data_IF_630135591345
#
_entry.id   IF_630135591345
#
_cell.length_a   1.000
_cell.length_b   1.000
_cell.length_c   1.000
_cell.angle_alpha   90.00
_cell.angle_beta   90.00
_cell.angle_gamma   90.00
#
_symmetry.space_group_name_H-M   'P 1'
#
loop_
_entity.id
_entity.type
_entity.pdbx_description
1 polymer ?
#
# COMPACT_ATOMS: atom_id res chain seq x y z
N UNK A 1 -4.89 -8.76 4.15
CA UNK A 1 -5.24 -7.15 3.09
C UNK A 1 -6.65 -7.21 3.47
N UNK A 2 -7.49 -6.77 3.90
CA UNK A 2 -8.49 -5.91 4.30
C UNK A 2 -9.23 -6.03 2.39
N UNK A 3 -9.96 -6.17 2.44
CA UNK A 3 -10.43 -6.27 1.13
C UNK A 3 -10.64 -4.59 -0.11
N UNK A 4 -9.85 -4.43 -0.23
CA UNK A 4 -9.80 -3.11 -1.73
C UNK A 4 -10.45 -3.03 -1.92
N UNK A 5 -11.46 -1.67 -2.08
CA UNK A 5 -12.43 -0.78 -2.74
C UNK A 5 -11.61 -0.35 -3.89
N UNK A 6 -12.04 -1.31 -5.11
CA UNK A 6 -11.64 -0.55 -6.40
C UNK A 6 -12.92 0.00 -7.14
N UNK A 7 -12.87 1.46 -7.29
CA UNK A 7 -13.56 2.29 -8.08
C UNK A 7 -14.03 1.12 -9.56
N UNK A 8 -14.81 2.34 -10.59
CA UNK A 8 -15.56 1.47 -11.64
C UNK A 8 -14.27 0.90 -12.46
N UNK A 9 -14.70 -0.78 -12.81
CA UNK A 9 -14.03 -1.36 -13.66
C UNK A 9 -13.79 -1.07 -15.24
N UNK A 10 -12.62 -1.29 -15.48
CA UNK A 10 -12.61 -0.91 -16.82
C UNK A 10 -12.47 -2.41 -17.37
N UNK A 11 -13.51 -3.05 -17.94
CA UNK A 11 -13.73 -4.07 -18.70
C UNK A 11 -12.29 -3.95 -20.29
N UNK A 12 -12.36 -5.68 -19.83
CA UNK A 12 -11.19 -6.02 -20.79
C UNK A 12 -9.43 -5.85 -20.55
N UNK A 13 -8.97 -6.00 -19.39
CA UNK A 13 -7.51 -5.41 -18.83
C UNK A 13 -7.08 -6.73 -19.08
N UNK A 14 -6.29 -6.85 -19.70
CA UNK A 14 -5.42 -8.55 -19.82
C UNK A 14 -4.10 -8.33 -19.43
N UNK A 15 -3.51 -9.15 -18.70
CA UNK A 15 -1.75 -9.04 -18.30
C UNK A 15 -1.35 -10.14 -19.31
N UNK A 16 0.09 -9.01 -20.14
CA UNK A 16 0.68 -9.77 -21.04
C UNK A 16 1.63 -9.84 -20.50
N UNK A 17 2.40 -11.24 -21.16
CA UNK A 17 3.91 -11.91 -20.98
C UNK A 17 4.55 -10.98 -20.40
N UNK A 18 5.39 -11.39 -18.83
CA UNK A 18 6.05 -10.39 -18.35
C UNK A 18 5.18 -9.48 -17.00
N UNK A 19 3.96 -10.00 -17.40
CA UNK A 19 3.39 -8.62 -15.84
C UNK A 19 2.78 -9.78 -14.75
N UNK A 20 2.57 -9.35 -13.70
CA UNK A 20 2.65 -10.11 -13.01
C UNK A 20 1.34 -9.64 -12.11
N UNK A 21 0.45 -10.37 -11.92
CA UNK A 21 -1.10 -10.04 -11.45
C UNK A 21 -0.77 -10.37 -10.10
N UNK A 22 -1.49 -9.15 -9.05
CA UNK A 22 -1.16 -9.00 -7.60
C UNK A 22 -2.60 -9.08 -7.34
N UNK A 23 -3.60 -9.18 -8.05
CA UNK A 23 -5.10 -8.95 -8.03
C UNK A 23 -6.20 -9.20 -8.84
N UNK A 24 -6.86 -10.17 -8.55
CA UNK A 24 -8.10 -10.45 -10.18
C UNK A 24 -9.22 -11.14 -8.94
N UNK A 25 -10.07 -10.71 -9.97
CA UNK A 25 -11.59 -10.83 -9.49
C UNK A 25 -11.88 -12.03 -10.40
N UNK A 26 -12.36 -13.12 -9.87
CA UNK A 26 -13.29 -14.21 -10.71
C UNK A 26 -15.05 -13.96 -11.24
N UNK A 27 -15.24 -13.42 -12.53
CA UNK A 27 -17.18 -13.28 -12.52
C UNK A 27 -17.02 -14.86 -12.62
N UNK A 28 -18.44 -15.13 -11.93
CA UNK A 28 -19.25 -15.97 -11.54
C UNK A 28 -19.71 -16.72 -13.27
N UNK A 29 -20.29 -15.57 -13.95
CA UNK A 29 -20.40 -16.13 -15.61
C UNK A 29 -19.36 -17.37 -16.63
N UNK A 30 -18.26 -17.59 -15.64
CA UNK A 30 -17.37 -18.62 -16.23
C UNK A 30 -17.01 -19.80 -15.76
N UNK A 31 -18.00 -20.23 -14.71
CA UNK A 31 -17.52 -21.44 -13.70
C UNK A 31 -17.37 -22.43 -15.00
N UNK A 32 -17.24 -22.42 -16.03
CA UNK A 32 -16.57 -23.54 -16.94
C UNK A 32 -15.69 -23.19 -17.70
N UNK A 33 -14.97 -22.08 -17.81
CA UNK A 33 -13.78 -22.39 -18.16
C UNK A 33 -12.34 -21.30 -16.94
N UNK A 34 -12.18 -22.02 -16.63
CA UNK A 34 -10.71 -21.95 -15.32
C UNK A 34 -10.29 -20.38 -16.54
N UNK A 35 -9.70 -19.38 -15.97
CA UNK A 35 -8.92 -18.48 -16.21
C UNK A 35 -9.49 -16.98 -16.87
N UNK A 36 -10.44 -16.91 -16.69
CA UNK A 36 -11.09 -15.52 -17.27
C UNK A 36 -11.50 -14.58 -15.83
N UNK A 37 -10.50 -13.65 -14.89
CA UNK A 37 -10.69 -12.86 -14.39
C UNK A 37 -10.68 -11.58 -14.83
N UNK A 38 -11.03 -10.61 -14.20
CA UNK A 38 -10.85 -9.53 -14.16
C UNK A 38 -9.75 -8.90 -13.33
N UNK A 39 -8.82 -8.23 -14.25
CA UNK A 39 -7.52 -7.95 -13.19
C UNK A 39 -7.49 -6.48 -12.80
N UNK A 40 -8.08 -6.74 -11.43
CA UNK A 40 -7.84 -5.12 -10.67
C UNK A 40 -6.39 -4.74 -10.31
N UNK A 41 -5.29 -5.66 -10.50
CA UNK A 41 -3.67 -4.75 -9.97
C UNK A 41 -2.87 -5.61 -10.63
N UNK A 42 -2.03 -4.93 -11.15
CA UNK A 42 -0.34 -5.51 -11.89
C UNK A 42 0.50 -4.93 -11.53
N UNK A 43 1.85 -5.33 -11.75
CA UNK A 43 3.05 -4.85 -12.00
C UNK A 43 3.58 -5.27 -12.99
N UNK A 44 4.39 -4.58 -14.00
CA UNK A 44 5.36 -5.18 -14.69
C UNK A 44 7.01 -4.25 -14.90
N UNK A 45 8.15 -4.94 -15.32
CA UNK A 45 9.12 -4.42 -15.36
C UNK A 45 9.54 -4.38 -16.82
N UNK A 46 9.37 -3.36 -17.32
CA UNK A 46 9.94 -3.18 -18.60
C UNK A 46 11.17 -1.94 -18.77
N UNK A 47 11.93 -2.79 -19.37
CA UNK A 47 13.53 -2.00 -19.59
C UNK A 47 14.06 -1.70 -18.22
N UNK A 48 14.18 -0.27 -17.53
CA UNK A 48 14.65 0.06 -16.63
C UNK A 48 13.59 0.27 -15.59
N UNK A 49 12.78 0.60 -16.01
CA UNK A 49 11.41 0.95 -15.54
C UNK A 49 10.41 -0.56 -15.21
N UNK A 50 9.76 0.49 -13.93
CA UNK A 50 8.60 -0.50 -13.20
C UNK A 50 7.09 0.16 -13.57
N UNK A 51 6.28 -0.96 -13.86
CA UNK A 51 4.69 -0.06 -13.89
C UNK A 51 3.92 -0.33 -12.59
N UNK A 52 3.01 0.07 -12.55
CA UNK A 52 1.90 -0.55 -11.65
C UNK A 52 0.55 -0.47 -12.60
N UNK A 53 -0.09 -1.09 -12.38
CA UNK A 53 -1.59 -0.78 -12.95
C UNK A 53 -2.60 -0.87 -12.08
N UNK A 54 -3.86 -0.75 -11.60
CA UNK A 54 -4.71 -0.63 -10.74
C UNK A 54 -5.98 0.20 -11.17
N UNK A 55 -7.06 -0.61 -11.28
CA UNK A 55 -8.54 -0.52 -11.60
C UNK A 55 -9.04 0.58 -10.71
N UNK A 56 -9.69 1.51 -11.02
CA UNK A 56 -10.63 2.43 -10.46
C UNK A 56 -9.77 2.99 -8.60
N UNK A 57 -9.25 3.80 -8.14
CA UNK A 57 -9.34 3.61 -6.84
C UNK A 57 -10.14 5.13 -6.00
N UNK A 58 -11.07 4.64 -5.56
CA UNK A 58 -11.99 5.88 -5.01
C UNK A 58 -11.12 6.30 -3.85
N UNK A 59 -11.45 7.44 -3.29
CA UNK A 59 -10.41 8.06 -2.18
C UNK A 59 -10.99 7.21 -1.01
N UNK A 60 -9.97 6.82 -0.04
CA UNK A 60 -9.86 6.54 0.99
C UNK A 60 -8.91 6.59 1.71
N UNK A 61 -8.44 6.17 3.36
CA UNK A 61 -7.43 6.54 3.71
C UNK A 61 -6.65 5.14 2.85
N UNK A 62 -7.21 4.27 3.36
CA UNK A 62 -6.25 2.64 2.71
C UNK A 62 -6.04 2.92 1.35
N UNK A 63 -6.69 3.49 0.17
CA UNK A 63 -6.38 3.58 -1.21
C UNK A 63 -5.54 4.45 -1.36
N UNK A 64 -4.98 5.78 -0.43
CA UNK A 64 -4.24 7.07 -0.35
C UNK A 64 -2.45 6.31 -0.04
N UNK A 65 -2.49 5.21 0.72
CA UNK A 65 -1.55 4.54 1.42
C UNK A 65 -1.44 3.20 0.10
N UNK A 66 -2.24 2.67 -0.65
CA UNK A 66 -1.98 1.89 -1.72
C UNK A 66 -1.27 2.62 -2.96
N UNK A 67 -1.77 3.69 -3.34
CA UNK A 67 -1.72 4.40 -3.91
C UNK A 67 0.10 4.77 -3.84
N UNK A 68 0.45 5.37 -3.00
CA UNK A 68 1.88 5.76 -2.38
C UNK A 68 2.81 4.16 -2.29
N UNK A 69 2.07 3.49 -1.90
CA UNK A 69 3.17 2.50 -1.91
C UNK A 69 3.41 1.89 -3.21
N UNK A 70 2.44 2.11 -4.49
CA UNK A 70 2.72 2.08 -5.80
C UNK A 70 3.63 3.02 -6.36
N UNK A 71 3.64 4.12 -6.11
CA UNK A 71 4.43 5.34 -6.53
C UNK A 71 5.80 4.80 -6.08
N UNK A 72 6.04 4.87 -4.41
CA UNK A 72 7.66 3.80 -4.32
C UNK A 72 8.09 3.06 -5.16
N UNK A 73 7.09 1.83 -5.13
CA UNK A 73 7.34 0.74 -6.10
C UNK A 73 8.21 1.27 -7.39
N UNK A 74 7.25 2.00 -8.02
CA UNK A 74 7.85 2.29 -9.20
C UNK A 74 8.94 3.49 -9.51
N UNK A 75 9.30 3.90 -8.28
CA UNK A 75 10.10 5.08 -8.02
C UNK A 75 11.50 3.81 -7.60
N UNK A 76 11.56 2.61 -7.44
CA UNK A 76 12.79 1.94 -7.11
C UNK A 76 13.03 2.24 -5.70
N UNK A 77 12.06 2.87 -5.10
CA UNK A 77 12.76 3.40 -3.42
C UNK A 77 11.71 2.82 -1.93
N UNK A 78 10.66 1.76 -2.41
CA UNK A 78 9.78 1.08 -1.80
C UNK A 78 10.68 0.14 -0.88
N UNK A 79 11.68 0.04 -0.49
CA UNK A 79 12.48 -1.31 0.32
C UNK A 79 12.68 -0.03 1.39
N UNK A 80 12.88 0.68 2.13
CA UNK A 80 13.06 1.05 3.13
C UNK A 80 12.40 1.96 3.62
N UNK A 81 11.27 2.01 3.64
CA UNK A 81 9.86 2.77 4.18
C UNK A 81 9.51 2.62 5.45
N UNK A 82 9.26 3.45 6.08
CA UNK A 82 8.76 2.76 7.28
C UNK A 82 7.32 3.13 7.11
N UNK A 83 6.51 2.19 8.26
CA UNK A 83 5.21 2.30 7.93
C UNK A 83 4.21 2.17 9.02
N UNK A 84 3.07 2.43 9.28
CA UNK A 84 2.18 1.94 10.24
C UNK A 84 1.25 1.54 9.74
N UNK A 85 -0.06 0.71 10.55
CA UNK A 85 -0.73 -0.42 9.98
C UNK A 85 -2.43 0.64 10.08
N UNK A 86 -2.46 1.57 11.29
CA UNK A 86 -3.29 2.60 11.51
C UNK A 86 -3.36 3.46 10.20
N UNK A 87 -4.50 3.53 9.57
CA UNK A 87 -4.71 4.91 8.75
C UNK A 87 -4.54 5.86 9.30
N UNK A 88 -5.10 6.41 10.50
CA UNK A 88 -5.12 7.34 11.81
C UNK A 88 -3.57 7.87 11.82
N UNK A 89 -2.40 6.89 11.71
CA UNK A 89 -1.02 7.40 12.15
C UNK A 89 -0.70 7.38 10.97
N UNK A 90 0.32 8.45 10.69
CA UNK A 90 1.75 8.39 10.17
C UNK A 90 2.89 8.66 10.44
N UNK A 91 3.58 7.72 10.04
CA UNK A 91 5.16 7.16 10.19
C UNK A 91 6.28 7.89 8.93
N UNK A 92 7.31 8.93 9.66
CA UNK A 92 8.47 9.19 8.58
C UNK A 92 9.70 8.95 9.37
N UNK A 93 10.62 8.92 8.24
CA UNK A 93 11.86 8.47 8.94
C UNK A 93 13.22 9.33 8.80
N UNK A 94 13.27 10.39 9.34
CA UNK A 94 14.48 11.03 9.49
C UNK A 94 16.14 10.86 9.00
N UNK A 95 16.56 10.60 8.06
CA UNK A 95 18.22 9.83 8.12
C UNK A 95 18.96 10.69 8.52
N UNK A 96 19.28 12.18 9.13
CA UNK A 96 19.52 13.07 9.26
C UNK A 96 19.97 12.85 10.88
N UNK A 97 19.51 12.70 11.74
CA UNK A 97 19.15 12.53 12.84
C UNK A 97 18.82 11.02 13.61
N UNK A 98 18.34 9.57 11.88
CA UNK A 98 18.24 8.72 12.59
C UNK A 98 17.72 8.35 13.66
N UNK A 99 16.21 8.87 13.21
CA UNK A 99 14.85 8.88 14.23
C UNK A 99 13.12 9.06 13.16
N UNK A 100 12.54 8.02 13.68
CA UNK A 100 11.06 8.04 12.99
C UNK A 100 10.40 8.82 13.72
N UNK A 101 9.61 9.54 13.30
CA UNK A 101 8.65 10.62 13.67
C UNK A 101 7.12 9.39 13.55
N UNK A 102 6.43 9.13 14.69
CA UNK A 102 5.01 8.55 14.42
C UNK A 102 4.05 9.70 15.27
N UNK A 103 3.66 9.86 14.43
CA UNK A 103 2.14 10.81 14.40
C UNK A 103 0.43 10.14 14.33
N UNK A 104 -0.07 10.86 15.63
CA UNK A 104 -1.23 10.32 15.88
C UNK A 104 -2.06 11.56 14.85
N UNK A 105 -2.71 11.68 13.80
CA UNK A 105 -3.42 12.76 13.23
C UNK A 105 -5.02 13.03 13.48
N UNK A 106 -5.17 12.84 14.65
CA UNK A 106 -6.39 11.88 15.58
C UNK A 106 -6.45 13.09 16.94
N UNK A 107 -7.86 13.46 17.30
CA UNK A 107 -8.28 13.58 18.79
C UNK A 107 -8.14 12.59 19.76
N UNK A 108 -8.05 11.68 19.42
CA UNK A 108 -8.30 10.21 19.97
C UNK A 108 -7.13 9.37 20.13
N UNK A 109 -6.95 8.70 21.30
CA UNK A 109 -5.67 7.83 21.89
C UNK A 109 -5.81 6.45 20.69
N UNK A 110 -4.21 6.35 19.40
CA UNK A 110 -4.84 5.30 18.39
C UNK A 110 -3.18 4.54 19.28
N UNK A 111 -3.74 3.34 18.68
CA UNK A 111 -3.03 1.88 18.88
C UNK A 111 -2.80 1.78 17.24
N UNK A 112 -1.63 1.77 17.05
CA UNK A 112 -0.39 1.26 15.61
C UNK A 112 0.64 -0.12 15.74
N UNK A 113 0.56 -0.87 14.76
CA UNK A 113 1.97 -1.67 14.25
C UNK A 113 2.58 -0.82 13.39
N UNK A 114 4.08 -0.39 14.34
CA UNK A 114 4.83 0.41 13.31
C UNK A 114 6.20 -0.46 12.95
N UNK A 115 5.64 -0.41 11.36
CA UNK A 115 7.36 -1.40 10.86
C UNK A 115 8.88 -0.21 11.20
N UNK A 116 9.76 -0.48 11.00
CA UNK A 116 10.94 0.35 10.69
C UNK A 116 11.61 -0.06 9.47
N UNK A 117 12.43 0.81 8.84
CA UNK A 117 12.90 0.43 7.28
C UNK A 117 13.86 -0.81 7.06
N UNK A 118 13.94 -1.59 8.50
CA UNK A 118 14.25 -3.12 8.38
C UNK A 118 13.44 -4.14 8.39
N UNK A 119 11.86 -3.19 8.47
CA UNK A 119 10.48 -4.47 8.57
C UNK A 119 10.47 -5.08 10.08
N UNK A 120 11.27 -4.64 11.12
CA UNK A 120 11.17 -4.86 12.52
C UNK A 120 9.56 -4.13 13.24
N UNK A 121 9.07 -4.91 13.53
CA UNK A 121 7.12 -4.45 14.31
C UNK A 121 7.56 -4.03 15.52
N UNK A 122 7.01 -3.41 15.94
CA UNK A 122 6.46 -2.75 17.40
C UNK A 122 4.95 -1.99 17.60
N UNK A 123 4.59 -2.16 18.43
CA UNK A 123 3.32 -1.76 19.28
C UNK A 123 3.36 -0.45 19.52
N UNK A 124 2.85 0.44 19.15
CA UNK A 124 3.19 1.86 19.87
C UNK A 124 1.58 2.51 19.79
N UNK A 125 1.59 2.85 20.90
CA UNK A 125 0.29 3.89 21.18
C UNK A 125 0.80 5.09 21.53
N UNK A 126 -0.14 5.80 21.17
CA UNK A 126 -0.17 7.55 20.53
C UNK A 126 -1.34 8.25 21.48
N UNK A 127 -1.01 9.03 21.99
CA UNK A 127 -1.86 9.98 23.01
C UNK A 127 -2.59 11.07 21.70
N UNK A 128 -3.70 11.66 21.66
CA UNK A 128 -4.22 12.43 20.97
C UNK A 128 -3.53 13.79 20.67
N UNK A 129 -3.07 13.44 19.22
CA UNK A 129 -2.46 14.70 18.72
C UNK A 129 -0.74 14.49 18.88
N UNK A 130 -0.79 13.41 19.44
CA UNK A 130 0.78 13.01 20.07
C UNK A 130 1.56 13.11 18.35
N UNK A 131 3.22 13.41 18.45
CA UNK A 131 4.30 12.90 17.96
C UNK A 131 5.00 12.45 18.73
N UNK A 132 5.45 11.02 18.26
CA UNK A 132 6.41 9.95 19.29
C UNK A 132 7.67 9.70 18.76
N UNK A 133 8.78 10.20 18.79
CA UNK A 133 10.35 10.02 18.53
C UNK A 133 10.95 8.68 18.47
N UNK A 134 10.67 7.65 17.73
CA UNK A 134 11.89 6.78 18.12
C UNK A 134 12.94 6.42 17.34
N UNK A 135 14.19 6.14 17.99
CA UNK A 135 15.94 6.06 17.55
C UNK A 135 16.22 4.81 16.69
N UNK A 136 16.57 4.88 15.28
CA UNK A 136 16.82 3.76 15.10
C UNK A 136 17.63 3.07 15.67
#
# INVERSE_FOLDING_TARGET
MKNIDYGEDKKNIYALDGAKVLDIVFSDRFKRNVNVGEVKMAVNDYGKGKSFYITGIPYSFENSRLLYKAMCFVSGKDINVCYSSNTYTECNYYPASKKYAIVNNTNVEQTTDFYDKSGNKSIIILKPMEIKWIKE
#
